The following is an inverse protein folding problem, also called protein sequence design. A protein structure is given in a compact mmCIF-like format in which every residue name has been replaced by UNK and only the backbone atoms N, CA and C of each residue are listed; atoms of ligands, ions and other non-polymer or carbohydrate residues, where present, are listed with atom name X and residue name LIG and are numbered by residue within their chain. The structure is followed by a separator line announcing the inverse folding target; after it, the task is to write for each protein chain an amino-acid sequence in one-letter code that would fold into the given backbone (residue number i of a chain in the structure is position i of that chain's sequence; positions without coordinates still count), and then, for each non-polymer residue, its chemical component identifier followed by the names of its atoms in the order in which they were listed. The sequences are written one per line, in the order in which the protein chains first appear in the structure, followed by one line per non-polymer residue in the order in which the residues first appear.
data_IF_864943347185
#
_entry.id   IF_864943347185
#
_cell.length_a   1.000
_cell.length_b   1.000
_cell.length_c   1.000
_cell.angle_alpha   90.00
_cell.angle_beta   90.00
_cell.angle_gamma   90.00
#
_symmetry.space_group_name_H-M   'P 1'
#
loop_
_entity.id
_entity.type
_entity.pdbx_description
1 polymer ?
#
# COMPACT_ATOMS: atom_id res chain seq x y z
N UNK A 1 7.44 22.32 -2.56
CA UNK A 1 6.93 23.74 -2.36
C UNK A 1 5.67 22.46 -1.30
N UNK A 2 5.11 22.79 0.06
CA UNK A 2 4.45 21.99 0.57
C UNK A 2 2.93 22.28 0.10
N UNK A 3 2.17 21.28 -0.27
CA UNK A 3 0.74 21.43 -0.76
C UNK A 3 0.18 21.60 0.74
N UNK A 4 -0.19 23.31 0.69
CA UNK A 4 -0.81 23.57 1.97
C UNK A 4 -2.62 22.75 1.78
N UNK A 5 -2.69 22.05 3.04
CA UNK A 5 -3.47 20.70 3.01
C UNK A 5 -4.65 21.33 3.53
N UNK A 6 -4.50 22.20 4.18
CA UNK A 6 -5.72 23.33 5.14
C UNK A 6 -6.70 24.05 4.03
N UNK A 7 -6.32 24.02 2.64
CA UNK A 7 -7.16 24.50 1.74
C UNK A 7 -7.83 23.45 1.02
N UNK A 8 -7.47 22.29 1.04
CA UNK A 8 -8.06 20.78 0.23
C UNK A 8 -9.56 20.83 1.28
N UNK A 9 -9.62 20.91 2.08
CA UNK A 9 -10.67 20.81 3.29
C UNK A 9 -11.75 22.17 2.90
N UNK A 10 -12.83 22.73 2.05
CA UNK A 10 -13.47 23.18 2.15
C UNK A 10 -14.14 22.87 0.91
N UNK A 11 -14.54 22.62 0.38
CA UNK A 11 -15.54 22.14 -0.53
C UNK A 11 -16.72 21.43 0.49
N UNK A 12 -17.79 21.57 0.71
CA UNK A 12 -19.30 21.35 0.89
C UNK A 12 -19.21 20.68 -0.33
N UNK A 13 -19.03 19.50 -0.70
CA UNK A 13 -19.89 18.61 -1.81
C UNK A 13 -21.53 18.22 -1.36
N UNK A 14 -22.08 18.72 -2.27
CA UNK A 14 -23.27 18.50 -1.87
C UNK A 14 -23.69 16.58 -2.22
N UNK A 15 -23.81 16.23 -1.50
CA UNK A 15 -23.58 14.65 -1.30
C UNK A 15 -24.79 14.50 -1.52
N UNK A 16 -25.86 14.00 -2.94
CA UNK A 16 -27.15 13.73 -3.26
C UNK A 16 -27.32 12.07 -3.08
N UNK A 17 -26.46 11.30 -3.11
CA UNK A 17 -26.17 10.05 -3.11
C UNK A 17 -25.98 9.55 -1.51
N UNK A 18 -26.95 9.19 -1.10
CA UNK A 18 -27.05 8.31 0.74
C UNK A 18 -26.19 7.73 0.51
N UNK A 19 -25.83 6.64 0.01
CA UNK A 19 -25.28 5.42 0.26
C UNK A 19 -23.88 5.83 0.44
N UNK A 20 -23.29 6.82 -0.11
CA UNK A 20 -21.96 7.78 -0.55
C UNK A 20 -21.58 8.34 0.87
N UNK A 21 -22.95 8.92 1.19
CA UNK A 21 -22.91 9.88 2.90
C UNK A 21 -22.40 8.73 4.02
N UNK A 22 -23.70 7.91 3.84
CA UNK A 22 -23.31 6.80 5.10
C UNK A 22 -22.25 6.09 4.82
N UNK A 23 -21.83 5.81 3.64
CA UNK A 23 -20.14 5.22 3.61
C UNK A 23 -18.98 6.09 4.24
N UNK A 24 -19.08 7.27 3.75
CA UNK A 24 -17.66 8.13 4.39
C UNK A 24 -18.10 8.22 5.60
N UNK A 25 -19.43 8.86 6.08
CA UNK A 25 -19.76 8.74 7.69
C UNK A 25 -18.56 7.97 8.73
N UNK A 26 -18.80 6.28 8.08
CA UNK A 26 -17.98 5.38 8.81
C UNK A 26 -16.55 5.39 8.39
N UNK A 27 -16.49 5.71 6.82
CA UNK A 27 -14.82 5.83 7.28
C UNK A 27 -14.07 6.83 8.13
N UNK A 28 -14.72 8.26 8.22
CA UNK A 28 -14.40 8.93 9.09
C UNK A 28 -13.92 8.80 10.49
N UNK A 29 -14.82 7.62 11.05
CA UNK A 29 -14.53 7.50 12.48
C UNK A 29 -13.34 6.94 12.73
N UNK A 30 -12.90 5.90 11.74
CA UNK A 30 -11.69 5.36 11.38
C UNK A 30 -10.35 5.88 10.85
N UNK A 31 -10.75 7.52 10.93
CA UNK A 31 -9.22 8.34 10.34
C UNK A 31 -8.41 8.40 11.45
N UNK A 32 -7.05 7.97 11.54
CA UNK A 32 -6.23 7.84 12.28
C UNK A 32 -6.20 6.66 13.25
N UNK A 33 -6.82 5.69 12.97
CA UNK A 33 -6.88 4.42 13.30
C UNK A 33 -6.16 3.44 12.32
N UNK A 34 -5.47 2.58 13.12
CA UNK A 34 -4.65 1.18 12.04
C UNK A 34 -6.29 0.65 11.86
N UNK A 35 -6.08 -0.01 10.87
CA UNK A 35 -7.50 -0.53 10.50
C UNK A 35 -7.70 -2.23 9.69
N UNK A 36 -5.82 -2.73 9.63
CA UNK A 36 -5.81 -3.42 9.20
C UNK A 36 -4.10 -4.45 9.86
N UNK A 37 -4.02 -5.21 10.30
CA UNK A 37 -2.38 -5.85 10.21
C UNK A 37 -2.70 -7.38 9.14
N UNK A 38 -2.14 -7.55 8.36
CA UNK A 38 -2.52 -8.23 7.11
C UNK A 38 -1.43 -9.49 7.92
N UNK A 39 -1.88 -10.92 6.71
CA UNK A 39 -0.64 -11.87 7.29
C UNK A 39 0.53 -11.44 6.64
N UNK A 40 1.87 -12.63 7.15
CA UNK A 40 2.99 -12.50 6.93
C UNK A 40 2.85 -13.58 5.47
N UNK A 41 3.73 -13.04 4.39
CA UNK A 41 4.20 -12.90 3.11
C UNK A 41 5.52 -13.48 2.86
N UNK A 42 6.08 -14.63 2.53
CA UNK A 42 7.01 -14.77 1.64
C UNK A 42 7.29 -14.21 0.63
N UNK A 43 8.55 -13.50 0.40
CA UNK A 43 9.42 -12.58 -1.18
C UNK A 43 10.49 -13.82 -1.31
N UNK A 44 10.19 -14.57 -1.87
CA UNK A 44 11.15 -15.67 -2.18
C UNK A 44 11.78 -14.99 -3.37
N UNK A 45 12.63 -15.84 -4.14
CA UNK A 45 13.77 -15.43 -5.42
C UNK A 45 12.74 -15.37 -6.73
N UNK A 46 11.94 -16.52 -6.11
CA UNK A 46 11.39 -16.96 -7.78
C UNK A 46 10.35 -15.76 -8.01
N UNK A 47 9.47 -15.13 -7.16
CA UNK A 47 9.02 -14.13 -6.87
C UNK A 47 9.46 -12.78 -7.50
N UNK A 48 10.94 -12.61 -7.10
CA UNK A 48 11.71 -11.54 -7.45
C UNK A 48 12.18 -11.55 -8.64
N UNK A 49 12.45 -12.90 -9.34
CA UNK A 49 13.29 -13.01 -11.33
C UNK A 49 11.97 -12.84 -11.59
N UNK A 50 10.27 -13.22 -11.46
CA UNK A 50 9.60 -13.06 -12.29
C UNK A 50 8.96 -11.56 -12.20
N UNK A 51 8.79 -10.80 -11.30
CA UNK A 51 8.89 -9.64 -11.34
C UNK A 51 10.27 -8.89 -11.90
N UNK A 52 10.85 -8.94 -11.60
CA UNK A 52 12.14 -8.84 -12.92
C UNK A 52 12.00 -9.06 -14.42
N UNK A 53 11.18 -10.17 -15.15
CA UNK A 53 11.02 -10.52 -16.36
C UNK A 53 9.70 -9.67 -16.66
N UNK A 54 8.88 -9.61 -16.03
CA UNK A 54 7.66 -8.74 -16.40
C UNK A 54 8.09 -7.35 -16.53
N UNK A 55 8.93 -6.78 -15.85
CA UNK A 55 9.02 -5.30 -15.54
C UNK A 55 10.52 -4.85 -16.52
N UNK A 56 11.13 -6.30 -16.63
CA UNK A 56 12.50 -5.76 -17.22
C UNK A 56 13.93 -5.39 -16.33
N UNK A 57 13.68 -5.14 -15.13
CA UNK A 57 14.61 -4.77 -14.38
C UNK A 57 15.41 -5.93 -13.68
N UNK A 58 16.15 -6.31 -14.55
CA UNK A 58 17.43 -7.56 -14.43
C UNK A 58 18.62 -7.10 -13.12
N UNK A 59 18.21 -5.66 -12.90
CA UNK A 59 19.57 -5.56 -12.11
C UNK A 59 20.06 -6.39 -10.83
N UNK A 60 21.59 -6.96 -11.18
CA UNK A 60 21.89 -8.00 -10.07
C UNK A 60 22.11 -8.31 -8.97
N UNK A 61 21.74 -7.04 -8.31
CA UNK A 61 21.43 -7.13 -7.02
C UNK A 61 20.08 -7.61 -6.45
N UNK A 62 18.93 -7.90 -7.61
CA UNK A 62 18.00 -8.30 -7.84
C UNK A 62 17.47 -10.31 -7.95
N UNK A 63 18.33 -10.50 -9.27
CA UNK A 63 18.59 -11.33 -10.05
C UNK A 63 19.99 -12.36 -10.15
N UNK A 64 20.93 -11.86 -9.74
CA UNK A 64 22.12 -12.68 -9.12
C UNK A 64 22.77 -13.20 -8.27
N UNK A 65 22.70 -14.07 -7.55
CA UNK A 65 21.97 -14.34 -6.20
C UNK A 65 24.07 -14.82 -5.65
N UNK A 66 24.79 -15.41 -6.75
CA UNK A 66 25.86 -15.52 -6.36
C UNK A 66 27.15 -13.99 -6.39
N UNK A 67 26.62 -12.97 -7.42
CA UNK A 67 27.36 -11.96 -7.67
C UNK A 67 27.07 -11.44 -6.18
N UNK A 68 25.42 -10.97 -5.98
CA UNK A 68 25.02 -10.49 -4.89
C UNK A 68 25.61 -10.79 -3.37
N UNK A 69 26.10 -12.09 -3.46
CA UNK A 69 26.81 -12.79 -1.99
C UNK A 69 28.42 -11.66 -1.85
N UNK A 70 29.14 -11.90 -3.19
CA UNK A 70 30.58 -11.03 -3.02
C UNK A 70 30.17 -9.51 -3.19
N UNK A 71 29.18 -9.08 -3.66
CA UNK A 71 29.29 -7.64 -3.95
C UNK A 71 28.48 -6.70 -3.73
N UNK A 72 27.22 -7.18 -3.17
CA UNK A 72 26.38 -6.90 -2.52
C UNK A 72 26.48 -6.39 -1.35
N UNK A 73 26.17 -5.44 0.03
CA UNK A 73 26.68 -4.70 1.22
C UNK A 73 25.13 -5.72 2.04
N UNK A 74 24.10 -6.15 1.36
CA UNK A 74 22.97 -7.06 1.97
C UNK A 74 23.90 -8.42 2.17
N UNK A 75 24.59 -9.10 1.42
CA UNK A 75 25.22 -10.39 1.52
C UNK A 75 24.30 -11.22 0.31
N UNK A 76 23.16 -10.60 0.13
CA UNK A 76 22.17 -11.48 -0.84
C UNK A 76 21.21 -10.82 -1.67
N UNK A 77 20.41 -11.46 -2.97
CA UNK A 77 19.59 -11.00 -3.60
C UNK A 77 18.76 -10.15 -2.55
N UNK A 78 18.03 -9.06 -3.45
CA UNK A 78 16.86 -8.12 -2.57
C UNK A 78 15.60 -7.57 -3.30
N UNK A 79 14.28 -7.81 -3.16
CA UNK A 79 13.43 -7.35 -3.87
C UNK A 79 13.32 -5.62 -4.29
N UNK A 80 12.88 -5.99 -5.45
CA UNK A 80 12.66 -4.11 -5.92
C UNK A 80 11.74 -3.46 -4.91
N UNK A 81 12.01 -2.06 -4.79
CA UNK A 81 10.98 -1.84 -4.14
C UNK A 81 9.90 -1.45 -4.51
N UNK A 82 10.10 -1.02 -5.84
CA UNK A 82 8.29 -1.21 -7.29
C UNK A 82 7.91 -3.17 -6.49
N UNK A 83 8.18 -4.15 -6.36
CA UNK A 83 7.82 -5.24 -5.96
C UNK A 83 6.99 -5.49 -4.78
N UNK A 84 8.03 -4.79 -3.64
CA UNK A 84 7.27 -4.30 -2.39
C UNK A 84 5.80 -3.73 -2.21
N UNK A 85 5.94 -2.90 -2.98
CA UNK A 85 5.09 -1.81 -3.21
C UNK A 85 3.70 -2.29 -3.61
N UNK A 86 4.11 -3.41 -4.91
CA UNK A 86 2.92 -3.80 -6.03
C UNK A 86 2.26 -5.06 -5.23
N UNK A 87 2.98 -5.38 -3.85
CA UNK A 87 2.12 -6.48 -3.00
C UNK A 87 1.09 -5.87 -2.45
N UNK A 88 1.08 -4.50 -2.21
CA UNK A 88 0.23 -3.87 -1.07
C UNK A 88 -1.18 -5.06 -1.52
N UNK A 89 -1.86 -5.01 -2.29
CA UNK A 89 -3.14 -5.40 -2.63
C UNK A 89 -2.94 -6.96 -1.76
N UNK A 90 -1.81 -7.80 -2.28
CA UNK A 90 -1.62 -8.96 -1.79
C UNK A 90 -1.88 -8.87 -0.40
N UNK A 91 -1.08 -8.10 0.10
CA UNK A 91 -0.87 -7.63 1.92
C UNK A 91 -2.22 -7.67 2.75
N UNK A 92 -3.00 -6.80 2.28
CA UNK A 92 -4.21 -6.54 2.54
C UNK A 92 -5.25 -7.47 2.37
N UNK A 93 -5.21 -8.71 1.50
CA UNK A 93 -6.40 -9.54 0.94
C UNK A 93 -7.48 -9.86 2.08
N UNK A 94 -7.12 -10.24 3.34
CA UNK A 94 -8.33 -10.41 4.01
C UNK A 94 -9.09 -8.97 4.77
N UNK A 95 -8.51 -8.00 4.01
CA UNK A 95 -9.38 -6.88 4.80
C UNK A 95 -10.88 -6.99 4.15
N UNK A 96 -11.82 -7.03 5.02
CA UNK A 96 -13.03 -7.95 4.62
C UNK A 96 -13.52 -6.10 4.01
N UNK A 97 -13.40 -5.89 2.73
CA UNK A 97 -14.16 -4.72 2.65
C UNK A 97 -15.59 -4.76 2.23
N UNK A 98 -16.22 -5.84 2.55
CA UNK A 98 -17.80 -5.60 2.65
C UNK A 98 -18.46 -5.59 4.08
N UNK A 99 -17.65 -5.57 5.09
CA UNK A 99 -17.86 -5.77 6.82
C UNK A 99 -18.10 -4.22 6.89
N UNK A 100 -16.55 -4.13 6.26
CA UNK A 100 -16.04 -2.40 6.37
C UNK A 100 -17.33 -1.38 5.96
N UNK A 101 -16.93 -1.74 4.36
CA UNK A 101 -17.56 -0.77 3.14
C UNK A 101 -18.92 -1.39 2.40
N UNK A 102 -20.33 -1.57 3.20
CA UNK A 102 -21.06 -2.27 2.89
C UNK A 102 -21.98 -1.54 1.87
N UNK A 103 -22.37 -2.48 0.06
CA UNK A 103 -22.53 -1.95 -0.81
C UNK A 103 -21.46 -1.52 -1.36
N UNK A 104 -19.86 -1.97 -1.09
CA UNK A 104 -18.97 -1.51 -1.96
C UNK A 104 -18.82 -2.13 -3.26
N UNK A 105 -19.12 -1.79 -4.56
CA UNK A 105 -19.24 -2.33 -5.39
C UNK A 105 -17.20 -2.44 -6.80
N UNK A 106 -16.27 -1.69 -6.18
CA UNK A 106 -15.09 -1.27 -7.02
C UNK A 106 -14.32 -0.49 -6.39
N UNK A 107 -13.12 -1.07 -5.91
CA UNK A 107 -11.96 -0.08 -5.60
C UNK A 107 -11.01 0.15 -6.86
N UNK A 108 -10.88 1.43 -7.13
CA UNK A 108 -9.71 2.05 -7.85
C UNK A 108 -8.43 2.55 -7.34
N UNK A 109 -7.09 2.07 -7.62
CA UNK A 109 -6.04 2.60 -7.41
C UNK A 109 -5.62 4.01 -7.84
N UNK A 110 -5.85 5.40 -7.41
CA UNK A 110 -5.46 6.47 -8.27
C UNK A 110 -4.30 7.05 -8.55
N UNK A 111 -3.39 6.84 -7.47
CA UNK A 111 -1.91 6.98 -7.15
C UNK A 111 -1.48 6.68 -5.91
N UNK A 112 -0.12 7.55 -5.77
CA UNK A 112 0.54 7.78 -4.72
C UNK A 112 0.86 8.95 -4.03
N UNK A 113 0.48 9.57 -2.98
CA UNK A 113 0.69 10.83 -2.63
C UNK A 113 2.54 10.59 -2.21
N UNK A 114 3.12 9.68 -1.59
CA UNK A 114 4.48 9.33 -0.90
C UNK A 114 4.39 7.74 -1.01
N UNK A 115 6.10 7.68 -1.07
CA UNK A 115 6.59 6.08 -1.40
C UNK A 115 7.95 6.69 -0.81
N UNK A 116 8.40 5.39 0.29
CA UNK A 116 9.50 5.41 1.08
C UNK A 116 9.96 3.75 0.95
N UNK A 117 11.10 3.56 0.43
CA UNK A 117 11.30 2.14 0.87
C UNK A 117 12.76 2.34 1.77
N UNK A 118 12.36 2.52 3.16
CA UNK A 118 13.41 2.64 4.08
C UNK A 118 14.12 1.46 4.70
N UNK A 119 14.14 -0.15 4.18
CA UNK A 119 14.84 -0.88 4.16
C UNK A 119 14.78 -2.04 3.46
N UNK A 120 15.84 -2.57 3.24
CA UNK A 120 15.64 -3.72 2.01
C UNK A 120 15.39 -5.03 2.11
N UNK A 121 14.17 -5.76 1.12
CA UNK A 121 13.36 -6.45 1.71
C UNK A 121 14.18 -7.79 1.15
N UNK A 122 15.16 -8.64 1.69
CA UNK A 122 16.26 -9.52 0.87
C UNK A 122 15.13 -10.76 0.67
N UNK A 123 15.95 -11.69 -0.02
CA UNK A 123 14.97 -12.83 -0.48
C UNK A 123 14.89 -13.41 0.47
N UNK A 124 13.55 -14.11 0.45
CA UNK A 124 13.23 -15.46 1.43
C UNK A 124 12.85 -14.62 2.98
N UNK A 125 12.83 -13.27 2.66
CA UNK A 125 11.86 -12.42 4.27
C UNK A 125 10.40 -12.34 3.88
N UNK A 126 9.87 -12.64 5.12
CA UNK A 126 8.42 -12.47 5.41
C UNK A 126 8.03 -10.90 5.45
N UNK A 127 7.33 -10.65 5.01
CA UNK A 127 6.47 -9.56 5.03
C UNK A 127 4.86 -9.29 5.40
N UNK A 128 4.65 -8.03 6.06
CA UNK A 128 3.21 -8.08 6.15
C UNK A 128 2.99 -6.58 5.97
N UNK A 129 1.50 -5.98 5.63
CA UNK A 129 0.95 -4.99 5.69
C UNK A 129 0.05 -4.73 6.57
N UNK A 130 0.25 -3.11 7.02
CA UNK A 130 -0.42 -2.20 8.14
C UNK A 130 -0.88 -1.33 7.47
N UNK A 131 -2.31 -0.98 7.71
CA UNK A 131 -3.09 -0.32 7.00
C UNK A 131 -3.31 0.78 8.27
N UNK A 132 -3.68 2.26 8.26
CA UNK A 132 -4.05 3.11 8.70
C UNK A 132 -4.79 4.29 8.11
N UNK A 133 -6.19 4.33 7.53
CA UNK A 133 -6.76 5.55 7.01
C UNK A 133 -6.55 7.02 7.86
N UNK A 134 -5.84 7.83 6.59
CA UNK A 134 -5.13 8.87 7.27
C UNK A 134 -6.20 10.02 6.73
N UNK A 135 -7.06 9.63 5.43
CA UNK A 135 -7.58 11.09 4.88
C UNK A 135 -9.18 10.31 4.29
N UNK A 136 -10.18 10.84 4.19
CA UNK A 136 -10.99 10.78 3.02
C UNK A 136 -11.94 11.80 2.65
N UNK A 137 -12.32 12.18 1.51
CA UNK A 137 -13.29 13.01 0.59
C UNK A 137 -13.97 12.05 0.09
N UNK A 138 -15.58 12.59 0.27
CA UNK A 138 -16.72 12.28 -0.49
C UNK A 138 -16.47 13.15 -1.46
N UNK A 139 -16.87 12.12 -3.03
CA UNK A 139 -17.06 12.62 -4.02
C UNK A 139 -18.70 12.77 -4.73
N UNK A 140 -19.02 13.08 -5.90
CA UNK A 140 -20.49 12.65 -6.62
C UNK A 140 -20.65 11.14 -6.41
N UNK A 141 -19.65 10.65 -7.33
CA UNK A 141 -19.92 8.92 -7.68
C UNK A 141 -19.22 7.96 -6.33
N UNK A 142 -18.22 8.46 -6.16
CA UNK A 142 -17.27 7.79 -5.00
C UNK A 142 -17.17 8.36 -3.64
N UNK A 143 -16.04 7.89 -2.47
CA UNK A 143 -15.74 8.34 -1.47
C UNK A 143 -13.95 8.14 -2.32
N UNK A 144 -13.17 8.87 -1.66
CA UNK A 144 -11.31 9.10 -2.03
C UNK A 144 -11.20 8.77 -0.71
N UNK A 145 -10.04 7.96 -0.84
CA UNK A 145 -9.64 7.37 0.90
C UNK A 145 -8.05 7.24 0.73
N UNK A 146 -7.79 8.16 1.96
CA UNK A 146 -6.03 8.08 1.63
C UNK A 146 -5.63 6.93 2.73
N UNK A 147 -5.03 5.99 2.49
CA UNK A 147 -4.34 5.35 3.28
C UNK A 147 -2.60 5.16 3.59
N UNK A 148 -2.21 5.55 4.69
CA UNK A 148 -1.13 5.07 5.16
C UNK A 148 -0.98 3.57 5.04
N UNK A 149 0.34 2.71 3.97
CA UNK A 149 0.44 1.69 4.00
C UNK A 149 1.80 1.68 4.41
N UNK A 150 2.15 0.78 6.09
CA UNK A 150 3.47 -0.08 6.34
C UNK A 150 3.59 -0.79 5.76
N UNK A 151 4.91 -1.78 5.20
CA UNK A 151 5.38 -3.05 4.63
C UNK A 151 6.21 -3.20 5.89
N UNK A 152 5.66 -4.05 6.65
CA UNK A 152 7.03 -4.74 8.29
C UNK A 152 7.54 -5.95 7.49
N UNK A 153 8.93 -5.81 7.73
CA UNK A 153 9.92 -6.95 7.39
C UNK A 153 10.08 -7.70 8.81
N UNK A 154 10.09 -9.40 8.70
CA UNK A 154 9.77 -9.74 10.37
C UNK A 154 11.29 -9.49 10.57
N UNK A 155 11.14 -9.56 11.98
CA UNK A 155 12.14 -9.19 13.03
C UNK A 155 13.31 -7.90 12.53
N UNK A 156 12.39 -7.03 11.94
CA UNK A 156 13.13 -5.72 11.51
C UNK A 156 12.38 -4.53 12.29
N UNK A 157 13.27 -3.58 12.98
CA UNK A 157 12.42 -2.20 13.17
C UNK A 157 11.71 -1.46 12.22
N UNK A 158 12.53 -1.88 11.14
CA UNK A 158 12.24 -0.74 9.97
C UNK A 158 11.37 -1.15 9.00
N UNK A 159 10.75 -0.62 8.16
CA UNK A 159 9.60 -0.65 7.24
C UNK A 159 10.17 -1.04 5.38
N UNK A 160 9.64 -2.07 5.36
CA UNK A 160 10.45 -2.33 3.84
C UNK A 160 9.72 -0.70 2.53
N UNK A 161 8.84 -1.33 2.78
CA UNK A 161 7.79 0.47 2.12
C UNK A 161 7.01 0.74 3.25
N UNK A 162 6.81 2.37 3.14
CA UNK A 162 5.54 3.45 3.72
C UNK A 162 5.08 3.86 2.30
N UNK A 163 3.72 3.87 1.98
CA UNK A 163 3.04 4.56 0.99
C UNK A 163 1.48 5.31 1.52
N UNK A 164 1.52 6.12 1.03
CA UNK A 164 0.56 6.91 1.01
C UNK A 164 -0.55 6.16 -0.27
N UNK A 165 -1.03 5.71 -0.66
CA UNK A 165 -2.20 4.95 -1.47
C UNK A 165 -3.39 5.92 -1.63
N UNK A 166 -3.60 6.15 -2.94
CA UNK A 166 -5.03 6.68 -2.87
C UNK A 166 -5.79 6.16 -3.67
N UNK A 167 -7.02 5.76 -2.92
CA UNK A 167 -8.30 4.84 -3.40
C UNK A 167 -9.68 5.37 -3.86
N UNK A 168 -10.48 5.41 -4.61
CA UNK A 168 -11.75 5.33 -5.28
C UNK A 168 -12.67 4.45 -4.44
N UNK A 169 -13.30 4.60 -3.92
CA UNK A 169 -14.52 3.64 -3.42
C UNK A 169 -15.39 3.64 -4.00
N UNK A 170 -16.10 3.34 -4.83
CA UNK A 170 -17.39 2.99 -5.97
C UNK A 170 -18.75 2.28 -4.84
N UNK A 171 -19.65 2.90 -4.75
CA UNK A 171 -20.71 2.22 -3.86
C UNK A 171 -21.97 2.29 -5.00
#
# INVERSE_FOLDING_TARGET
PSIDRSKIFKKKTNINNEKIKNAYEKIVESIGKEILVGPWETVDQDRINRFADVTGDKQWIHTDLTKARIESPFKTTIAHGFLTLSLIPKLTEDFDFNTIHPGLKMIVNCGLNQVRFPFPVKSGSKIRGRVKIIDAVPNKNNVELVNEVSIEVEGRKRFGCVAETVLRLYY
#
